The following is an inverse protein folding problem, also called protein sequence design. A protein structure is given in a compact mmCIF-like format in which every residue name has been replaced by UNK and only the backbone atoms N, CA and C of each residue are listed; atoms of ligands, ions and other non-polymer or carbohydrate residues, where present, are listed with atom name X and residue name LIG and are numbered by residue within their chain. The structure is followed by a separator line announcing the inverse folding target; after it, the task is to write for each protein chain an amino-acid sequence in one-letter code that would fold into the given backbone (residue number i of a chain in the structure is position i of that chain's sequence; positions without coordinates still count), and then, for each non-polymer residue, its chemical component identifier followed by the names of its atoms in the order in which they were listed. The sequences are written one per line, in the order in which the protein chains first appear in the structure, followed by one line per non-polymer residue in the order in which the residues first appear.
data_IF_247759845449
#
_entry.id   IF_247759845449
#
_cell.length_a   1.000
_cell.length_b   1.000
_cell.length_c   1.000
_cell.angle_alpha   90.00
_cell.angle_beta   90.00
_cell.angle_gamma   90.00
#
_symmetry.space_group_name_H-M   'P 1'
#
loop_
_entity.id
_entity.type
_entity.pdbx_description
1 polymer ?
#
# COMPACT_ATOMS: atom_id res chain seq x y z
N UNK A 1 11.16 18.52 -16.22
CA UNK A 1 11.95 19.40 -14.90
C UNK A 1 12.44 18.15 -13.70
N UNK A 2 12.64 18.55 -12.45
CA UNK A 2 13.14 17.43 -11.40
C UNK A 2 12.33 16.60 -10.89
N UNK A 3 12.47 15.05 -10.70
CA UNK A 3 10.88 14.35 -10.14
C UNK A 3 11.21 15.49 -8.47
N UNK A 4 9.66 15.37 -8.05
CA UNK A 4 9.42 15.59 -6.78
C UNK A 4 9.11 14.67 -6.59
N UNK A 5 8.94 14.67 -4.42
CA UNK A 5 8.16 14.15 -4.16
C UNK A 5 7.10 14.43 -3.56
N UNK A 6 5.62 13.98 -3.36
CA UNK A 6 4.89 14.61 -2.38
C UNK A 6 4.18 13.31 -1.83
N UNK A 7 2.73 13.46 -0.93
CA UNK A 7 2.21 12.14 -0.76
C UNK A 7 0.58 12.84 -0.06
N UNK A 8 0.57 11.62 0.12
CA UNK A 8 -1.12 11.25 0.58
C UNK A 8 -1.05 10.28 1.61
N UNK A 9 -2.66 11.14 2.89
CA UNK A 9 -2.66 10.58 3.84
C UNK A 9 -4.32 9.85 3.83
N UNK A 10 -4.15 9.02 3.43
CA UNK A 10 -5.52 7.97 3.60
C UNK A 10 -5.89 8.01 5.46
N UNK A 11 -7.34 8.56 5.62
CA UNK A 11 -8.04 9.00 6.44
C UNK A 11 -8.11 7.06 7.53
N UNK A 12 -7.89 6.88 8.87
CA UNK A 12 -8.29 6.30 9.59
C UNK A 12 -10.22 5.47 9.17
N UNK A 13 -10.71 6.22 8.77
CA UNK A 13 -12.73 6.34 8.34
C UNK A 13 -12.08 5.46 7.08
N UNK A 14 -11.43 6.27 6.26
CA UNK A 14 -10.95 5.25 4.66
C UNK A 14 -10.62 4.09 4.95
N UNK A 15 -9.78 3.69 5.42
CA UNK A 15 -8.81 2.70 5.40
C UNK A 15 -9.99 1.35 6.43
N UNK A 16 -10.77 1.77 7.72
CA UNK A 16 -11.90 1.04 8.02
C UNK A 16 -13.02 0.62 7.31
N UNK A 17 -13.62 1.77 6.39
CA UNK A 17 -14.57 1.35 5.02
C UNK A 17 -13.62 0.57 4.12
N UNK A 18 -12.39 -0.01 4.23
CA UNK A 18 -11.82 -0.44 2.59
C UNK A 18 -11.89 0.28 1.71
N UNK A 19 -11.56 1.95 1.67
CA UNK A 19 -11.68 2.53 0.78
C UNK A 19 -10.05 2.54 0.09
N UNK A 20 -8.82 1.99 0.85
CA UNK A 20 -7.50 1.95 0.23
C UNK A 20 -7.28 1.50 -1.32
N UNK A 21 -7.81 0.33 -1.58
CA UNK A 21 -7.74 0.16 -3.08
C UNK A 21 -8.45 1.17 -3.90
N UNK A 22 -9.65 1.12 -3.72
CA UNK A 22 -10.18 2.61 -4.63
C UNK A 22 -10.02 3.73 -4.50
N UNK A 23 -8.97 4.24 -3.58
CA UNK A 23 -7.86 5.14 -3.80
C UNK A 23 -6.88 5.51 -3.65
N UNK A 24 -6.17 4.28 -4.26
CA UNK A 24 -4.58 4.34 -4.37
C UNK A 24 -4.63 3.72 -6.07
N UNK A 25 -6.10 2.69 -6.38
CA UNK A 25 -5.78 2.73 -7.80
C UNK A 25 -6.36 3.98 -8.94
N UNK A 26 -7.12 4.76 -8.18
CA UNK A 26 -7.18 5.98 -8.89
C UNK A 26 -6.15 7.20 -8.71
N UNK A 27 -5.75 7.02 -7.58
CA UNK A 27 -4.51 8.18 -7.49
C UNK A 27 -3.41 7.93 -8.37
N UNK A 28 -3.05 6.61 -8.43
CA UNK A 28 -1.94 6.08 -8.94
C UNK A 28 -2.42 6.17 -10.95
N UNK A 29 -3.70 6.06 -11.38
CA UNK A 29 -4.13 5.41 -12.61
C UNK A 29 -4.36 6.87 -13.49
N UNK A 30 -4.55 8.04 -12.34
CA UNK A 30 -5.23 9.39 -12.77
C UNK A 30 -3.64 10.28 -12.82
N UNK A 31 -2.65 10.05 -12.14
CA UNK A 31 -1.81 10.95 -11.50
C UNK A 31 -0.56 11.08 -12.59
N UNK A 32 -0.07 9.13 -13.07
CA UNK A 32 0.83 9.14 -13.51
C UNK A 32 2.47 9.10 -12.89
N UNK A 33 1.69 9.27 -11.46
CA UNK A 33 3.01 9.13 -10.55
C UNK A 33 3.50 7.94 -10.06
N UNK A 34 5.03 7.42 -9.88
CA UNK A 34 5.23 6.64 -8.97
C UNK A 34 5.22 6.32 -7.78
N UNK A 35 4.49 4.92 -7.50
CA UNK A 35 4.20 4.84 -5.94
C UNK A 35 5.91 4.51 -5.34
N UNK A 36 6.50 5.89 -4.74
CA UNK A 36 8.02 5.34 -4.27
C UNK A 36 8.28 4.89 -2.94
N UNK A 37 7.14 4.99 -1.84
CA UNK A 37 7.08 4.18 -1.06
C UNK A 37 5.78 4.33 -0.02
N UNK A 38 5.61 3.67 1.14
CA UNK A 38 4.18 3.79 2.18
C UNK A 38 4.34 3.12 3.19
N UNK A 39 3.93 3.52 4.51
CA UNK A 39 3.98 3.47 5.52
C UNK A 39 2.30 3.62 6.44
N UNK A 40 2.10 2.46 7.22
CA UNK A 40 1.09 2.73 8.35
C UNK A 40 1.38 3.11 9.27
N UNK A 41 0.72 4.05 9.79
CA UNK A 41 0.90 5.10 10.81
C UNK A 41 -0.26 5.17 11.94
N UNK A 42 0.12 4.96 13.19
CA UNK A 42 -0.59 5.21 14.22
C UNK A 42 -0.20 6.68 14.70
N UNK A 43 -0.50 7.59 14.38
CA UNK A 43 -0.08 9.27 14.23
C UNK A 43 -0.02 9.72 15.91
N UNK A 44 0.77 10.05 17.00
CA UNK A 44 0.40 11.33 18.33
C UNK A 44 -0.50 12.40 17.98
N UNK A 45 -1.05 12.89 18.83
CA UNK A 45 -1.27 13.94 18.64
C UNK A 45 -0.55 15.28 18.63
N UNK A 46 0.81 15.02 18.90
CA UNK A 46 1.81 15.78 18.42
C UNK A 46 2.13 15.84 16.95
N UNK A 47 1.92 14.79 16.15
CA UNK A 47 2.37 14.72 14.49
C UNK A 47 1.17 14.83 13.81
N UNK A 48 -0.11 14.74 14.53
CA UNK A 48 -1.47 15.19 13.69
C UNK A 48 -1.35 17.18 13.63
N UNK A 49 -1.12 17.51 15.15
CA UNK A 49 -0.62 19.06 14.80
C UNK A 49 0.25 19.55 14.17
N UNK A 50 1.45 19.05 14.29
CA UNK A 50 2.29 19.78 13.53
C UNK A 50 2.42 19.28 11.76
N UNK A 51 1.74 18.16 11.60
CA UNK A 51 0.91 17.97 10.13
C UNK A 51 -0.27 18.95 9.76
N UNK A 52 -1.09 19.31 11.18
CA UNK A 52 -1.88 20.40 10.44
C UNK A 52 -1.86 21.53 10.13
N UNK A 53 -0.37 21.82 10.60
CA UNK A 53 0.45 23.41 10.71
C UNK A 53 0.65 23.35 9.24
N UNK A 54 0.78 22.34 8.52
CA UNK A 54 1.44 22.50 7.11
C UNK A 54 0.31 22.90 6.21
N UNK A 55 -1.01 22.46 6.55
CA UNK A 55 -2.11 22.92 5.33
C UNK A 55 -2.96 24.03 5.55
N UNK A 56 -1.54 25.12 5.25
CA UNK A 56 -2.09 26.39 5.57
C UNK A 56 -3.40 27.34 3.99
N UNK A 57 -3.24 26.39 3.47
CA UNK A 57 -4.62 26.83 2.17
C UNK A 57 -5.59 25.91 2.05
N UNK A 58 -5.63 24.90 3.32
CA UNK A 58 -6.74 24.07 3.32
C UNK A 58 -7.18 23.41 4.82
N UNK A 59 -8.02 24.99 5.30
CA UNK A 59 -8.34 24.97 6.64
C UNK A 59 -9.24 23.62 7.20
N UNK A 60 -10.14 23.40 6.37
CA UNK A 60 -11.21 22.25 6.98
C UNK A 60 -10.20 20.46 7.66
N UNK A 61 -9.39 20.63 6.22
CA UNK A 61 -8.35 19.82 6.12
C UNK A 61 -7.50 19.65 7.58
N UNK A 62 -6.65 21.11 7.83
CA UNK A 62 -6.13 21.19 9.06
C UNK A 62 -6.65 20.99 10.45
N UNK A 63 -8.19 21.32 10.56
CA UNK A 63 -9.40 21.49 11.56
C UNK A 63 -9.23 19.67 11.84
N UNK A 64 -9.61 18.92 10.37
CA UNK A 64 -9.84 17.15 10.69
C UNK A 64 -8.57 16.70 11.66
N UNK A 65 -7.49 17.29 10.65
CA UNK A 65 -6.03 16.75 11.59
C UNK A 65 -6.57 17.04 13.13
N UNK A 66 -6.28 18.09 13.52
CA UNK A 66 -6.40 18.43 14.76
C UNK A 66 -7.53 17.65 15.65
N UNK A 67 -8.43 17.38 14.71
CA UNK A 67 -9.47 16.73 15.55
C UNK A 67 -9.86 15.24 15.85
N UNK A 68 -8.49 14.73 14.91
CA UNK A 68 -8.39 13.11 14.81
C UNK A 68 -7.65 12.71 16.57
N UNK A 69 -8.16 11.44 16.70
CA UNK A 69 -7.62 10.53 17.99
C UNK A 69 -6.53 10.57 17.62
N UNK A 70 -5.62 10.60 18.57
CA UNK A 70 -4.11 9.91 18.94
C UNK A 70 -4.26 8.76 18.08
N UNK A 71 -3.23 7.65 17.91
CA UNK A 71 -3.19 6.14 17.66
C UNK A 71 -4.32 6.05 16.32
N UNK A 72 -4.69 6.94 15.66
CA UNK A 72 -5.91 6.71 15.13
C UNK A 72 -4.77 6.20 14.02
N UNK A 73 -5.00 4.37 13.14
CA UNK A 73 -4.28 3.94 11.85
C UNK A 73 -4.31 4.43 10.57
N UNK A 74 -3.57 5.10 9.93
CA UNK A 74 -3.72 5.62 8.50
C UNK A 74 -2.29 4.96 7.94
N UNK A 75 -2.66 5.68 6.95
CA UNK A 75 -1.95 5.25 5.50
C UNK A 75 -1.23 6.15 4.75
N UNK A 76 -0.06 6.38 5.05
CA UNK A 76 0.53 7.58 4.32
C UNK A 76 1.20 6.86 2.68
N UNK A 77 1.27 7.07 1.82
CA UNK A 77 1.37 6.65 0.56
C UNK A 77 2.43 8.59 0.30
N UNK A 78 3.85 7.90 -0.57
CA UNK A 78 4.64 8.88 -1.11
C UNK A 78 5.10 8.93 -2.27
N UNK A 79 4.47 9.79 -3.22
CA UNK A 79 4.25 9.77 -4.61
C UNK A 79 5.61 10.17 -5.35
N UNK A 80 6.44 9.92 -6.72
CA UNK A 80 7.10 10.43 -7.42
C UNK A 80 6.44 11.25 -8.60
N UNK A 81 7.45 12.26 -8.78
CA UNK A 81 7.31 12.36 -10.38
C UNK A 81 7.23 13.76 -10.79
N UNK A 82 7.21 14.31 -12.11
CA UNK A 82 6.86 15.66 -11.88
C UNK A 82 5.77 16.11 -11.61
N UNK A 83 5.95 17.43 -11.53
CA UNK A 83 4.61 18.35 -10.65
C UNK A 83 4.17 17.02 -10.04
N UNK A 84 4.60 16.61 -9.19
CA UNK A 84 4.12 15.53 -7.63
C UNK A 84 3.10 15.89 -7.50
N UNK A 85 3.15 17.10 -6.38
CA UNK A 85 2.01 18.21 -5.88
C UNK A 85 0.90 18.36 -6.04
N UNK A 86 1.31 19.27 -7.19
CA UNK A 86 0.12 19.93 -7.71
C UNK A 86 -0.69 18.46 -8.99
N UNK A 87 0.06 17.61 -9.06
CA UNK A 87 -0.76 15.93 -9.78
C UNK A 87 -1.83 15.38 -8.93
N UNK A 88 -0.87 15.29 -7.91
CA UNK A 88 -2.16 14.18 -6.79
C UNK A 88 -3.10 15.47 -6.00
N UNK A 89 -2.68 16.64 -5.66
CA UNK A 89 -3.72 17.94 -4.94
C UNK A 89 -4.81 17.84 -6.38
N UNK A 90 -4.68 17.97 -7.39
CA UNK A 90 -6.05 18.25 -8.97
C UNK A 90 -6.56 16.90 -8.55
N UNK A 91 -6.30 15.77 -8.22
CA UNK A 91 -6.76 14.14 -8.27
C UNK A 91 -7.62 14.00 -6.66
N UNK A 92 -6.79 14.43 -5.75
CA UNK A 92 -7.65 13.85 -4.48
C UNK A 92 -8.67 15.04 -3.94
N UNK A 93 -8.21 16.09 -4.56
CA UNK A 93 -9.14 17.76 -4.53
C UNK A 93 -8.50 18.50 -2.97
N UNK A 94 -9.22 19.43 -2.57
CA UNK A 94 -9.45 20.16 -1.95
C UNK A 94 -11.02 20.82 -0.30
N UNK A 95 -10.61 21.24 0.22
CA UNK A 95 -11.92 21.81 1.38
C UNK A 95 -13.02 21.75 0.43
N UNK A 96 -13.00 22.40 -0.97
CA UNK A 96 -14.55 23.17 -1.49
C UNK A 96 -14.55 21.65 -2.47
N UNK A 97 -14.20 20.63 -2.35
CA UNK A 97 -14.39 19.38 -3.68
C UNK A 97 -15.15 18.47 -3.02
N UNK A 98 -15.47 18.81 -1.79
CA UNK A 98 -16.71 17.96 -1.05
C UNK A 98 -18.00 18.19 -1.43
N UNK A 99 -18.92 17.13 -2.05
CA UNK A 99 -20.15 17.11 -2.25
C UNK A 99 -20.40 17.93 -3.85
N UNK A 100 -19.11 17.60 -4.48
CA UNK A 100 -19.25 17.90 -5.62
C UNK A 100 -19.68 16.07 -7.00
N UNK A 101 -19.13 16.43 -7.97
CA UNK A 101 -19.75 15.48 -8.95
C UNK A 101 -19.25 13.94 -8.67
N UNK A 102 -18.23 13.64 -8.13
CA UNK A 102 -17.77 12.42 -7.92
C UNK A 102 -15.97 12.77 -8.89
N UNK A 103 -15.89 13.62 -9.35
CA UNK A 103 -14.78 14.33 -10.05
C UNK A 103 -13.40 14.07 -9.35
N UNK A 104 -12.93 14.05 -7.99
CA UNK A 104 -11.92 14.12 -7.24
C UNK A 104 -12.15 12.57 -6.28
N UNK A 105 -10.98 12.69 -5.62
CA UNK A 105 -11.26 11.41 -4.73
C UNK A 105 -11.61 11.64 -3.24
N UNK A 106 -11.77 13.07 -2.99
CA UNK A 106 -12.43 13.29 -1.61
C UNK A 106 -13.98 13.73 -2.41
N UNK A 107 -14.71 13.55 -3.43
CA UNK A 107 -15.94 13.21 -3.35
C UNK A 107 -16.56 11.76 -3.64
N UNK A 108 -15.83 11.72 -3.94
CA UNK A 108 -15.49 9.92 -4.02
C UNK A 108 -15.49 9.08 -2.62
N UNK A 109 -14.95 9.69 -1.82
CA UNK A 109 -14.55 8.69 -1.45
C UNK A 109 -14.77 9.19 0.27
N UNK A 110 -14.48 10.75 0.74
CA UNK A 110 -14.76 11.64 2.16
C UNK A 110 -16.68 11.08 1.92
N UNK A 111 -16.70 11.61 3.25
CA UNK A 111 -18.61 11.72 3.81
C UNK A 111 -18.28 12.95 4.38
N UNK A 112 -19.62 13.77 3.79
CA UNK A 112 -20.14 15.07 3.96
C UNK A 112 -21.43 14.59 5.64
N UNK A 113 -21.02 14.75 6.60
CA UNK A 113 -22.50 14.61 7.49
C UNK A 113 -22.85 15.74 7.95
N UNK A 114 -23.89 16.04 7.62
CA UNK A 114 -25.04 17.00 7.74
C UNK A 114 -25.65 16.69 9.07
N UNK A 115 -25.76 17.78 10.20
CA UNK A 115 -26.44 18.15 11.08
C UNK A 115 -27.83 17.79 10.72
N UNK A 116 -28.66 16.87 11.69
CA UNK A 116 -30.21 16.60 11.86
C UNK A 116 -31.14 18.07 12.54
N UNK A 117 -30.27 18.82 13.36
CA UNK A 117 -30.62 20.04 13.94
C UNK A 117 -30.87 20.84 13.08
N UNK A 118 -31.85 21.84 13.46
CA UNK A 118 -32.56 22.92 12.38
C UNK A 118 -31.86 23.71 12.10
N UNK A 119 -31.02 24.22 11.19
CA UNK A 119 -29.90 24.72 10.00
C UNK A 119 -29.34 24.27 9.42
N UNK A 120 -29.13 23.03 9.00
CA UNK A 120 -28.50 22.13 8.12
C UNK A 120 -26.96 22.85 8.06
N UNK A 121 -26.36 22.84 8.79
CA UNK A 121 -24.74 23.40 8.60
C UNK A 121 -23.50 21.92 9.17
N UNK A 122 -23.12 21.45 7.95
CA UNK A 122 -22.16 20.63 8.18
C UNK A 122 -21.12 20.07 9.66
N UNK A 123 -22.11 18.91 10.34
CA UNK A 123 -21.26 18.96 11.62
C UNK A 123 -20.08 17.92 11.75
N UNK A 124 -19.42 17.47 10.07
CA UNK A 124 -18.51 16.57 10.12
C UNK A 124 -18.17 16.65 8.86
N UNK A 125 -17.01 16.36 8.81
CA UNK A 125 -15.78 16.70 7.50
C UNK A 125 -14.90 15.43 7.57
N UNK A 126 -15.14 14.13 6.58
CA UNK A 126 -14.35 12.82 6.56
C UNK A 126 -13.87 13.18 5.20
N UNK A 127 -12.57 13.94 4.59
CA UNK A 127 -11.92 14.01 3.45
C UNK A 127 -11.96 12.46 3.02
N UNK A 128 -11.66 11.36 3.88
CA UNK A 128 -11.42 9.95 3.22
C UNK A 128 -9.63 9.78 2.81
N UNK A 129 -8.84 11.24 2.31
CA UNK A 129 -7.75 11.10 1.23
C UNK A 129 -7.58 12.74 1.60
N UNK A 130 -6.37 13.08 1.73
CA UNK A 130 -5.60 14.11 2.50
C UNK A 130 -4.14 14.28 2.02
N UNK A 131 -3.82 15.38 0.68
CA UNK A 131 -2.42 15.88 0.15
C UNK A 131 -2.77 17.46 0.00
N UNK A 132 -1.21 17.66 0.41
CA UNK A 132 -0.85 18.60 0.07
C UNK A 132 -1.01 19.59 -1.37
N UNK A 133 -1.45 20.77 -1.01
CA UNK A 133 -1.59 21.46 -2.30
C UNK A 133 -0.51 22.04 -2.98
N UNK A 134 0.53 22.02 -2.95
CA UNK A 134 1.69 22.41 -3.39
C UNK A 134 3.18 21.81 -3.00
N UNK A 135 4.14 22.07 -3.72
CA UNK A 135 4.92 21.05 -3.20
C UNK A 135 5.86 21.84 -1.64
N UNK A 136 5.88 23.39 -1.03
CA UNK A 136 6.29 23.42 0.35
C UNK A 136 5.77 23.12 1.23
N UNK A 137 4.05 22.93 0.70
CA UNK A 137 3.25 21.87 2.22
C UNK A 137 4.21 20.38 2.20
N UNK A 138 3.91 19.60 0.88
CA UNK A 138 4.84 18.39 0.63
C UNK A 138 6.04 18.40 1.51
N UNK A 139 6.90 18.71 1.26
CA UNK A 139 8.25 19.02 1.60
C UNK A 139 7.98 18.81 3.22
N UNK A 140 7.25 19.80 3.88
CA UNK A 140 7.39 20.06 5.07
C UNK A 140 6.48 18.96 5.94
N UNK A 141 5.24 18.83 5.37
CA UNK A 141 4.68 17.53 6.03
C UNK A 141 5.86 16.00 5.47
N UNK A 142 6.34 16.20 4.54
CA UNK A 142 6.97 14.57 4.70
C UNK A 142 8.24 14.65 5.10
N UNK A 143 8.96 15.86 5.78
CA UNK A 143 10.11 15.69 7.01
C UNK A 143 9.15 15.60 8.32
N UNK A 144 8.08 15.57 8.71
CA UNK A 144 7.67 15.48 9.76
C UNK A 144 7.33 14.11 10.05
N UNK A 145 6.43 13.21 8.54
CA UNK A 145 6.50 12.12 8.56
C UNK A 145 7.68 11.11 8.76
N UNK A 146 9.20 11.52 8.09
CA UNK A 146 10.07 10.80 7.78
C UNK A 146 10.87 10.61 9.92
N UNK A 147 10.75 11.88 10.39
CA UNK A 147 11.33 11.95 11.34
C UNK A 147 10.37 11.56 12.55
N UNK A 148 9.13 11.08 12.28
CA UNK A 148 8.13 10.37 13.05
C UNK A 148 7.86 8.47 12.73
N UNK A 149 8.52 8.48 11.61
CA UNK A 149 8.53 7.08 11.10
C UNK A 149 8.61 5.88 11.86
N UNK A 150 10.12 5.92 12.65
CA UNK A 150 10.37 4.76 13.19
C UNK A 150 9.65 4.78 14.43
N UNK A 151 9.04 5.28 15.06
CA UNK A 151 8.24 5.72 16.34
C UNK A 151 6.56 5.25 16.27
N UNK A 152 6.29 6.08 15.74
CA UNK A 152 4.90 6.12 15.04
C UNK A 152 4.14 5.57 13.61
N UNK A 153 5.20 4.63 13.20
CA UNK A 153 4.85 4.20 11.80
C UNK A 153 4.90 2.51 11.63
N UNK A 154 4.78 1.42 10.90
CA UNK A 154 5.08 0.33 10.65
C UNK A 154 4.37 -0.75 10.20
N UNK A 155 4.70 -2.19 11.02
CA UNK A 155 3.42 -2.97 10.75
C UNK A 155 2.71 -2.90 12.65
N UNK A 156 1.40 -2.13 12.58
CA UNK A 156 0.61 -1.82 13.63
C UNK A 156 0.40 -3.50 14.16
N UNK A 157 -0.68 -3.10 15.34
CA UNK A 157 -1.57 -4.05 16.22
C UNK A 157 -3.22 -3.62 16.12
N UNK A 158 -3.63 -4.20 15.30
CA UNK A 158 -5.27 -3.91 15.27
C UNK A 158 -5.89 -4.60 15.98
N UNK A 159 -5.81 -5.88 16.99
CA UNK A 159 -6.50 -7.10 18.11
C UNK A 159 -7.22 -6.70 18.83
N UNK A 160 -6.83 -4.92 18.76
CA UNK A 160 -8.19 -4.51 19.94
C UNK A 160 -9.22 -4.09 19.07
N UNK A 161 -9.27 -4.30 17.96
CA UNK A 161 -10.57 -4.31 16.78
C UNK A 161 -11.71 -5.30 16.96
N UNK A 162 -11.01 -6.50 17.45
CA UNK A 162 -11.96 -7.91 17.07
C UNK A 162 -12.04 -8.58 18.55
N UNK A 163 -12.62 -9.23 18.60
CA UNK A 163 -13.19 -9.67 20.07
C UNK A 163 -13.12 -11.19 20.07
N UNK A 164 -11.89 -11.75 18.61
CA UNK A 164 -11.31 -13.14 18.51
C UNK A 164 -10.17 -12.88 18.33
N UNK A 165 -9.44 -13.77 18.83
CA UNK A 165 -7.72 -14.02 18.53
C UNK A 165 -7.09 -13.75 17.42
N UNK A 166 -6.49 -13.05 17.13
CA UNK A 166 -6.11 -12.80 15.82
C UNK A 166 -4.48 -13.22 15.35
N UNK A 167 -4.68 -13.55 13.89
CA UNK A 167 -2.85 -13.53 13.38
C UNK A 167 -3.01 -12.66 12.00
N UNK A 168 -1.65 -11.92 11.99
CA UNK A 168 -1.15 -11.55 10.96
C UNK A 168 -0.80 -12.54 9.49
N UNK A 169 -1.07 -11.98 8.75
CA UNK A 169 -0.48 -12.79 7.37
C UNK A 169 0.03 -11.47 6.17
N UNK A 170 0.97 -12.18 5.55
CA UNK A 170 1.39 -11.53 4.58
C UNK A 170 1.06 -11.54 3.12
N UNK A 171 0.79 -10.43 2.33
CA UNK A 171 0.03 -10.65 1.19
C UNK A 171 1.11 -9.90 0.10
N UNK A 172 1.74 -10.29 -0.73
CA UNK A 172 2.58 -9.23 -2.32
C UNK A 172 1.66 -9.16 -3.61
N UNK A 173 1.69 -8.07 -3.54
CA UNK A 173 0.96 -7.15 -4.83
C UNK A 173 2.28 -7.75 -6.02
N UNK A 174 2.09 -8.78 -7.11
CA UNK A 174 3.52 -8.70 -7.74
C UNK A 174 3.49 -8.10 -8.71
N UNK A 175 4.75 -7.36 -9.88
CA UNK A 175 4.63 -6.75 -10.83
C UNK A 175 3.76 -6.75 -11.89
N UNK A 176 3.53 -7.53 -12.20
CA UNK A 176 2.42 -7.12 -13.46
C UNK A 176 0.77 -6.23 -13.02
N UNK A 177 1.29 -6.24 -11.59
CA UNK A 177 0.07 -5.20 -11.41
C UNK A 177 0.50 -3.27 -11.66
N UNK A 178 1.76 -3.31 -11.63
CA UNK A 178 2.43 -1.52 -12.30
C UNK A 178 3.57 -1.68 -13.05
N UNK A 179 2.46 -2.67 -14.31
CA UNK A 179 3.47 -2.84 -15.90
C UNK A 179 3.36 -1.09 -16.24
N UNK A 180 1.95 -0.49 -16.01
CA UNK A 180 1.31 0.84 -16.42
C UNK A 180 0.54 1.51 -15.26
N UNK A 181 0.61 2.51 -15.34
CA UNK A 181 -0.59 3.13 -14.46
C UNK A 181 -1.47 2.72 -14.63
N UNK A 182 -2.64 2.22 -13.71
CA UNK A 182 -3.70 1.24 -13.68
C UNK A 182 -4.21 1.00 -12.32
N UNK A 183 -5.54 1.10 -12.21
CA UNK A 183 -6.52 1.08 -11.07
C UNK A 183 -5.96 -0.86 -10.50
N UNK A 184 -5.35 -1.60 -10.67
CA UNK A 184 -5.11 -3.06 -10.85
C UNK A 184 -4.24 -3.00 -8.96
N UNK A 185 -3.75 -2.16 -8.63
CA UNK A 185 -3.04 -2.28 -7.46
C UNK A 185 -3.96 -2.36 -6.66
N UNK A 186 -4.88 -1.80 -6.89
CA UNK A 186 -6.02 -0.96 -6.08
C UNK A 186 -7.35 -1.89 -5.88
N UNK A 187 -7.41 -2.38 -7.16
CA UNK A 187 -8.35 -3.79 -7.14
C UNK A 187 -7.65 -4.84 -6.45
N UNK A 188 -6.96 -5.28 -6.42
CA UNK A 188 -6.33 -6.40 -5.95
C UNK A 188 -6.61 -5.91 -4.06
N UNK A 189 -6.24 -4.76 -3.82
CA UNK A 189 -6.67 -4.34 -2.18
C UNK A 189 -7.78 -4.48 -1.95
N UNK A 190 -9.00 -3.92 -2.97
CA UNK A 190 -10.30 -3.95 -2.46
C UNK A 190 -10.66 -5.12 -2.31
N UNK A 191 -10.28 -6.25 -3.59
CA UNK A 191 -10.39 -7.51 -2.82
C UNK A 191 -10.48 -8.30 -1.50
N UNK A 192 -8.96 -7.64 -1.21
CA UNK A 192 -8.63 -8.47 -0.04
C UNK A 192 -9.47 -7.92 1.22
N UNK A 193 -9.62 -5.96 0.94
CA UNK A 193 -10.60 -5.58 1.78
C UNK A 193 -12.06 -6.00 1.88
N UNK A 194 -12.53 -6.69 1.13
CA UNK A 194 -14.00 -7.88 1.55
C UNK A 194 -13.79 -9.24 2.57
N UNK A 195 -12.63 -9.17 2.94
CA UNK A 195 -12.09 -10.61 4.04
C UNK A 195 -12.56 -9.81 5.58
N UNK A 196 -12.61 -8.83 5.82
CA UNK A 196 -13.05 -7.89 6.96
C UNK A 196 -11.56 -7.84 7.87
N UNK A 197 -10.29 -8.36 7.62
CA UNK A 197 -9.40 -8.18 7.92
C UNK A 197 -8.58 -6.52 8.02
N UNK A 198 -8.24 -6.31 9.57
CA UNK A 198 -7.50 -4.83 9.40
C UNK A 198 -5.85 -5.05 8.58
N UNK A 199 -6.06 -3.81 7.29
CA UNK A 199 -4.38 -3.36 6.73
C UNK A 199 -3.57 -2.88 8.08
N UNK A 200 -2.72 -3.80 8.66
CA UNK A 200 -1.97 -2.93 9.23
C UNK A 200 -0.36 -2.94 8.95
N UNK A 201 0.07 -2.84 7.66
CA UNK A 201 1.57 -3.10 6.85
C UNK A 201 1.42 -2.67 5.57
N UNK A 202 2.11 -1.90 4.88
CA UNK A 202 2.62 -1.48 3.85
C UNK A 202 4.00 -1.39 3.50
N UNK A 203 4.35 -1.82 2.32
CA UNK A 203 5.46 -1.47 1.96
C UNK A 203 5.75 -1.79 0.30
N UNK A 204 5.84 -0.76 -0.22
CA UNK A 204 6.37 -0.58 -1.62
C UNK A 204 7.79 -1.16 -1.78
N UNK A 205 8.35 -2.21 -2.26
CA UNK A 205 10.04 -2.50 -2.31
C UNK A 205 10.06 -3.30 -4.02
N UNK A 206 11.06 -3.43 -4.23
CA UNK A 206 12.06 -3.96 -5.53
C UNK A 206 12.81 -4.97 -4.48
N UNK A 207 12.31 -6.12 -5.01
CA UNK A 207 12.91 -7.56 -4.17
C UNK A 207 14.14 -7.90 -5.48
N UNK A 208 15.36 -8.31 -4.21
CA UNK A 208 16.62 -8.30 -4.82
C UNK A 208 16.79 -9.87 -5.15
N UNK A 209 17.82 -10.30 -6.37
CA UNK A 209 17.62 -11.32 -6.21
C UNK A 209 17.90 -12.87 -5.61
N UNK A 210 18.74 -12.35 -4.66
CA UNK A 210 18.91 -13.09 -3.13
C UNK A 210 18.01 -13.23 -2.60
N UNK A 211 17.14 -12.09 -2.04
CA UNK A 211 16.11 -12.43 -1.66
C UNK A 211 15.08 -13.16 -2.54
N UNK A 212 15.07 -13.31 -4.10
CA UNK A 212 14.06 -13.98 -4.63
C UNK A 212 14.41 -15.51 -4.87
N UNK A 213 15.88 -15.78 -4.66
CA UNK A 213 16.33 -16.66 -4.66
C UNK A 213 15.56 -17.84 -3.43
N UNK A 214 15.87 -16.91 -1.89
CA UNK A 214 15.67 -17.26 -0.66
C UNK A 214 13.82 -17.16 -0.18
N UNK A 215 12.84 -17.21 -1.05
CA UNK A 215 11.78 -16.59 -0.94
C UNK A 215 10.84 -17.38 -1.52
N UNK A 216 11.93 -18.05 -2.64
CA UNK A 216 11.37 -19.14 -3.61
C UNK A 216 11.79 -20.58 -3.29
N UNK A 217 13.02 -20.51 -2.52
CA UNK A 217 13.57 -21.65 -2.39
C UNK A 217 13.05 -23.12 -2.25
N UNK A 218 12.02 -23.17 -1.27
CA UNK A 218 11.34 -24.30 -0.97
C UNK A 218 10.52 -24.54 -2.12
N UNK A 219 10.35 -23.73 -3.29
CA UNK A 219 9.76 -24.73 -4.46
C UNK A 219 10.27 -24.86 -5.36
N UNK A 220 11.85 -24.70 -5.44
CA UNK A 220 13.28 -24.91 -6.20
C UNK A 220 12.95 -26.56 -6.51
N UNK A 221 13.40 -27.25 -5.39
CA UNK A 221 13.37 -29.04 -5.28
C UNK A 221 11.94 -29.39 -5.52
N UNK A 222 10.90 -29.01 -6.14
CA UNK A 222 9.33 -29.40 -5.96
C UNK A 222 9.43 -29.13 -7.89
N UNK A 223 9.70 -28.46 -8.24
CA UNK A 223 10.29 -27.96 -9.38
C UNK A 223 10.79 -28.89 -10.57
N UNK A 224 12.30 -28.51 -9.67
CA UNK A 224 13.34 -29.67 -10.49
C UNK A 224 13.06 -30.73 -10.84
N UNK A 225 11.61 -31.53 -9.65
CA UNK A 225 11.57 -32.70 -9.52
C UNK A 225 10.46 -33.26 -10.34
N UNK A 226 9.22 -32.48 -10.67
CA UNK A 226 8.52 -32.51 -11.72
C UNK A 226 8.43 -32.31 -13.06
N UNK A 227 9.63 -31.34 -13.12
CA UNK A 227 9.86 -30.76 -14.73
C UNK A 227 11.31 -30.64 -15.04
N UNK A 228 11.29 -31.42 -16.09
CA UNK A 228 13.10 -31.23 -16.82
C UNK A 228 13.44 -29.77 -17.14
N UNK A 229 12.78 -28.98 -17.26
CA UNK A 229 13.04 -27.75 -17.09
C UNK A 229 13.26 -26.53 -15.49
N UNK A 230 12.87 -26.93 -14.54
CA UNK A 230 12.30 -26.88 -13.45
C UNK A 230 13.31 -25.93 -12.73
N UNK A 231 14.51 -25.78 -12.73
CA UNK A 231 15.54 -24.64 -11.88
C UNK A 231 15.23 -23.87 -13.39
N UNK A 232 15.03 -23.72 -15.01
CA UNK A 232 14.73 -22.78 -15.38
C UNK A 232 13.66 -22.12 -15.01
N UNK A 233 12.35 -23.04 -14.65
CA UNK A 233 11.12 -22.21 -14.06
C UNK A 233 11.17 -21.48 -13.34
N UNK A 234 12.25 -21.82 -12.14
CA UNK A 234 12.70 -21.42 -10.68
C UNK A 234 13.18 -19.96 -10.88
N UNK A 235 14.30 -19.99 -11.99
CA UNK A 235 14.84 -19.14 -12.09
C UNK A 235 13.82 -17.52 -12.66
N UNK A 236 13.06 -18.11 -13.98
CA UNK A 236 11.52 -17.35 -14.56
C UNK A 236 11.10 -16.58 -13.56
N UNK A 237 10.81 -16.96 -12.25
CA UNK A 237 9.70 -16.46 -11.30
C UNK A 237 10.96 -15.63 -10.66
N UNK A 238 12.31 -15.81 -10.41
CA UNK A 238 12.70 -14.79 -9.44
C UNK A 238 13.00 -13.59 -10.66
N UNK A 239 13.16 -13.76 -11.65
CA UNK A 239 13.59 -13.05 -12.88
C UNK A 239 12.46 -11.90 -12.91
N UNK A 240 10.59 -12.06 -12.73
CA UNK A 240 9.65 -11.86 -12.71
C UNK A 240 9.56 -10.89 -11.68
N UNK A 241 9.75 -11.81 -10.43
CA UNK A 241 9.65 -10.82 -9.30
C UNK A 241 10.98 -9.63 -8.92
N UNK A 242 12.17 -10.04 -9.82
CA UNK A 242 13.29 -9.04 -9.05
C UNK A 242 13.67 -8.71 -10.62
N UNK A 243 13.25 -8.62 -11.72
CA UNK A 243 13.93 -8.28 -12.81
C UNK A 243 15.39 -8.71 -13.69
N UNK A 244 15.66 -10.00 -13.34
CA UNK A 244 16.96 -10.51 -13.64
C UNK A 244 16.73 -12.38 -12.84
N UNK A 245 17.46 -12.82 -13.75
CA UNK A 245 17.70 -14.20 -13.51
C UNK A 245 18.75 -14.13 -12.53
N UNK A 246 18.73 -15.28 -11.64
CA UNK A 246 20.22 -15.74 -10.52
C UNK A 246 21.03 -16.05 -11.45
N UNK A 247 21.12 -16.34 -12.64
CA UNK A 247 22.37 -17.16 -13.45
C UNK A 247 22.78 -16.31 -14.11
N UNK A 248 22.37 -15.04 -14.29
CA UNK A 248 22.53 -13.67 -15.40
C UNK A 248 23.18 -13.06 -14.46
N UNK A 249 23.33 -13.03 -13.26
CA UNK A 249 23.80 -11.87 -11.51
C UNK A 249 24.90 -12.07 -11.71
N UNK A 250 26.18 -10.79 -11.73
CA UNK A 250 27.48 -11.03 -10.91
C UNK A 250 26.99 -11.22 -9.87
N UNK A 251 28.22 -11.49 -9.27
CA UNK A 251 28.12 -12.40 -7.72
C UNK A 251 28.21 -11.25 -6.60
N UNK A 252 28.22 -9.68 -7.08
CA UNK A 252 28.43 -8.81 -5.79
C UNK A 252 26.89 -7.94 -6.21
N UNK A 253 25.98 -8.22 -7.54
CA UNK A 253 24.51 -7.60 -7.93
C UNK A 253 23.69 -8.06 -7.17
N UNK A 254 23.36 -9.22 -6.57
CA UNK A 254 22.28 -10.49 -6.25
C UNK A 254 21.71 -9.44 -4.72
N UNK A 255 22.29 -9.03 -4.21
CA UNK A 255 21.76 -8.20 -2.77
C UNK A 255 20.84 -6.73 -3.43
N UNK A 256 21.86 -5.64 -4.44
CA UNK A 256 20.99 -5.20 -5.06
C UNK A 256 19.66 -5.18 -5.52
N UNK A 257 18.45 -3.81 -4.63
CA UNK A 257 17.65 -3.50 -4.91
C UNK A 257 17.02 -4.58 -6.66
N UNK A 258 16.15 -4.82 -6.73
CA UNK A 258 15.44 -5.03 -8.15
C UNK A 258 15.29 -4.18 -9.30
N UNK A 259 14.84 -4.79 -10.33
CA UNK A 259 13.70 -3.24 -10.88
C UNK A 259 12.46 -3.63 -11.04
N UNK A 260 12.06 -4.54 -10.40
CA UNK A 260 10.30 -5.19 -10.61
C UNK A 260 9.75 -4.49 -9.44
N UNK A 261 8.57 -3.58 -9.49
CA UNK A 261 8.01 -3.34 -8.12
C UNK A 261 6.58 -3.85 -7.56
N UNK A 262 7.22 -4.32 -6.59
CA UNK A 262 6.61 -4.91 -5.75
C UNK A 262 5.77 -4.14 -4.27
N UNK A 263 4.35 -4.45 -4.04
CA UNK A 263 3.85 -4.00 -2.53
C UNK A 263 3.53 -5.09 -1.57
N UNK A 264 4.15 -5.09 -0.53
CA UNK A 264 3.78 -5.81 0.69
C UNK A 264 3.18 -5.33 1.97
N UNK A 265 1.50 -5.99 1.77
CA UNK A 265 1.06 -5.80 2.79
C UNK A 265 0.48 -6.90 3.63
N UNK A 266 0.15 -5.97 5.12
CA UNK A 266 -0.05 -7.45 6.47
C UNK A 266 -1.44 -6.90 6.58
N UNK A 267 -2.26 -8.06 6.63
CA UNK A 267 -3.46 -8.29 7.07
C UNK A 267 -3.56 -8.93 8.43
N UNK A 268 -4.05 -8.42 9.49
CA UNK A 268 -4.21 -8.78 10.63
C UNK A 268 -6.08 -9.07 10.75
N UNK A 269 -6.17 -10.25 11.62
CA UNK A 269 -7.57 -10.64 12.02
C UNK A 269 -7.63 -12.01 12.20
N UNK A 270 -8.86 -12.35 12.84
CA UNK A 270 -9.42 -13.97 12.61
C UNK A 270 -9.05 -14.65 11.74
N UNK A 271 -8.61 -15.65 11.40
CA UNK A 271 -8.46 -16.89 10.77
C UNK A 271 -7.37 -15.82 9.46
N UNK A 272 -6.72 -14.77 9.90
CA UNK A 272 -6.09 -14.46 8.62
C UNK A 272 -5.31 -14.76 7.07
N UNK A 273 -4.76 -16.01 7.71
CA UNK A 273 -4.14 -17.00 6.92
C UNK A 273 -4.85 -17.23 5.54
N UNK A 274 -6.20 -18.07 6.47
CA UNK A 274 -7.18 -18.84 5.36
C UNK A 274 -8.55 -17.75 4.84
N UNK A 275 -8.44 -16.86 5.49
CA UNK A 275 -9.47 -16.14 4.66
C UNK A 275 -8.54 -14.96 3.38
N UNK A 276 -7.40 -14.64 3.40
CA UNK A 276 -6.66 -14.24 2.62
C UNK A 276 -6.34 -15.62 1.38
N UNK A 277 -5.73 -15.97 1.79
CA UNK A 277 -6.00 -17.21 0.79
C UNK A 277 -6.72 -17.70 0.08
N UNK A 278 -8.05 -17.46 1.03
CA UNK A 278 -9.65 -18.08 0.17
C UNK A 278 -9.72 -16.97 -0.81
N UNK A 279 -9.70 -15.55 -0.63
CA UNK A 279 -9.84 -14.30 -1.56
C UNK A 279 -8.69 -14.18 -2.48
N UNK A 280 -7.55 -14.58 -2.48
CA UNK A 280 -6.54 -15.20 -3.34
C UNK A 280 -7.06 -15.91 -4.68
N UNK A 281 -7.25 -17.36 -4.19
CA UNK A 281 -8.16 -18.06 -4.77
C UNK A 281 -6.59 -19.61 -5.58
N UNK A 282 -7.06 -20.34 -6.57
CA UNK A 282 -6.39 -21.05 -6.93
C UNK A 282 -5.37 -21.04 -7.93
N UNK A 283 -3.67 -21.26 -7.70
CA UNK A 283 -2.34 -20.34 -8.09
C UNK A 283 -2.59 -20.46 -10.20
N UNK A 284 -3.14 -21.14 -10.11
CA UNK A 284 -3.41 -21.37 -12.02
C UNK A 284 -4.83 -20.96 -11.77
N UNK A 285 -4.66 -19.65 -12.87
CA UNK A 285 -6.12 -18.77 -13.01
C UNK A 285 -7.12 -19.34 -13.34
N UNK A 286 -6.82 -20.25 -14.45
CA UNK A 286 -7.62 -21.24 -15.21
C UNK A 286 -8.50 -21.96 -14.00
N UNK A 287 -8.09 -22.15 -12.60
CA UNK A 287 -8.92 -23.09 -12.00
C UNK A 287 -9.45 -22.44 -10.69
N UNK A 288 -8.94 -21.07 -10.91
CA UNK A 288 -9.28 -20.16 -9.45
C UNK A 288 -10.80 -20.06 -9.57
N UNK A 289 -11.76 -19.96 -8.52
CA UNK A 289 -12.74 -19.66 -8.77
C UNK A 289 -13.43 -18.40 -8.61
N UNK A 290 -14.27 -17.88 -9.27
CA UNK A 290 -14.63 -16.52 -9.59
C UNK A 290 -15.00 -15.37 -8.43
N UNK A 291 -14.33 -14.27 -8.76
CA UNK A 291 -14.59 -13.41 -7.38
C UNK A 291 -13.10 -13.24 -6.79
N UNK A 292 -11.75 -14.09 -7.21
CA UNK A 292 -11.13 -14.40 -6.39
C UNK A 292 -9.68 -13.62 -7.28
N UNK A 293 -9.25 -13.11 -6.43
CA UNK A 293 -7.59 -12.38 -7.18
C UNK A 293 -7.11 -12.95 -8.36
N UNK A 294 -6.30 -14.20 -8.46
CA UNK A 294 -6.20 -15.17 -9.43
C UNK A 294 -6.93 -15.35 -10.66
N UNK A 295 -8.41 -15.29 -10.41
CA UNK A 295 -9.32 -15.19 -11.55
C UNK A 295 -9.49 -13.86 -12.66
N UNK A 296 -9.53 -12.68 -11.84
CA UNK A 296 -9.85 -11.58 -11.79
C UNK A 296 -8.50 -11.23 -12.74
N UNK A 297 -7.49 -11.38 -11.87
CA UNK A 297 -6.00 -10.15 -12.33
C UNK A 297 -4.85 -11.20 -12.92
N UNK A 298 -5.26 -12.66 -12.95
CA UNK A 298 -4.25 -13.35 -13.35
C UNK A 298 -4.04 -13.89 -14.55
N UNK A 299 -3.85 -14.27 -15.50
CA UNK A 299 -3.17 -14.85 -16.61
C UNK A 299 -2.64 -16.24 -16.69
N UNK A 300 -1.28 -15.86 -16.05
CA UNK A 300 -0.97 -17.90 -16.17
C UNK A 300 -0.25 -18.26 -14.30
N UNK A 301 0.13 -18.67 -14.06
CA UNK A 301 0.38 -19.80 -13.07
C UNK A 301 1.36 -18.69 -12.13
N UNK A 302 2.71 -17.71 -13.28
CA UNK A 302 3.33 -17.04 -12.65
C UNK A 302 2.93 -15.68 -12.91
N UNK A 303 1.93 -15.21 -14.04
CA UNK A 303 1.84 -14.14 -13.78
C UNK A 303 -0.04 -13.85 -13.51
N UNK A 304 -0.28 -14.11 -11.62
CA UNK A 304 -1.25 -14.12 -10.94
C UNK A 304 -1.34 -13.11 -10.15
N UNK A 305 -1.05 -11.87 -10.07
CA UNK A 305 -1.58 -10.99 -9.59
C UNK A 305 -1.35 -10.80 -8.03
N UNK A 306 -1.12 -11.42 -7.10
CA UNK A 306 -0.46 -11.74 -5.98
C UNK A 306 0.08 -12.96 -5.60
N UNK A 307 0.56 -12.75 -4.58
CA UNK A 307 1.18 -14.33 -3.28
C UNK A 307 0.90 -13.90 -2.31
N UNK A 308 0.49 -14.78 -1.27
CA UNK A 308 0.25 -14.52 0.28
C UNK A 308 0.37 -15.86 0.83
N UNK A 309 1.50 -15.73 1.83
CA UNK A 309 1.88 -16.67 2.75
C UNK A 309 0.99 -18.34 3.26
N UNK A 310 1.06 -19.54 3.45
CA UNK A 310 0.25 -20.12 3.56
C UNK A 310 0.36 -20.80 4.49
N UNK A 311 1.28 -20.17 5.53
CA UNK A 311 1.13 -20.50 7.30
C UNK A 311 1.68 -19.22 7.67
N UNK A 312 1.26 -19.74 9.36
CA UNK A 312 2.12 -18.64 10.36
C UNK A 312 3.60 -18.78 9.95
N UNK A 313 4.43 -19.62 10.00
CA UNK A 313 6.04 -20.22 9.71
C UNK A 313 6.44 -19.09 8.34
N UNK A 314 5.30 -19.71 7.56
CA UNK A 314 5.91 -18.69 6.44
C UNK A 314 5.63 -17.38 6.05
N UNK A 315 4.99 -16.55 7.14
CA UNK A 315 4.74 -15.00 7.51
C UNK A 315 5.60 -14.84 8.00
N UNK A 316 6.49 -15.73 9.08
CA UNK A 316 7.46 -15.14 9.58
C UNK A 316 8.77 -15.09 8.75
N UNK A 317 8.88 -16.31 8.10
CA UNK A 317 10.08 -16.58 6.92
C UNK A 317 9.94 -15.20 5.81
N UNK A 318 8.86 -14.95 5.42
CA UNK A 318 8.87 -14.69 4.32
C UNK A 318 8.96 -12.66 4.55
N UNK A 319 8.43 -12.53 5.58
CA UNK A 319 8.42 -11.27 6.04
C UNK A 319 9.72 -10.48 6.56
N UNK A 320 10.67 -11.92 7.08
CA UNK A 320 12.10 -11.78 7.60
C UNK A 320 12.97 -11.30 6.01
N UNK A 321 12.72 -12.28 4.91
CA UNK A 321 13.50 -12.12 3.68
C UNK A 321 13.21 -10.62 3.28
N UNK A 322 12.15 -10.39 3.44
CA UNK A 322 11.91 -9.05 2.10
C UNK A 322 11.85 -7.77 2.82
N UNK A 323 12.80 -8.38 4.14
CA UNK A 323 12.93 -7.27 5.49
C UNK A 323 11.89 -6.10 5.79
N UNK A 324 10.53 -6.69 6.21
CA UNK A 324 9.16 -5.42 6.11
C UNK A 324 9.67 -4.95 7.51
N UNK A 325 9.85 -5.03 8.46
CA UNK A 325 10.16 -4.59 9.32
C UNK A 325 11.35 -2.88 9.41
N UNK A 326 11.96 -3.15 8.56
CA UNK A 326 13.02 -2.20 8.35
C UNK A 326 12.56 -0.89 7.72
N UNK A 327 12.68 0.34 8.28
CA UNK A 327 11.80 1.67 8.15
C UNK A 327 13.06 2.23 6.84
N UNK A 328 12.43 1.88 5.33
CA UNK A 328 14.01 2.89 4.49
C UNK A 328 12.44 3.86 4.67
N UNK A 329 11.28 3.97 4.53
CA UNK A 329 10.42 5.33 4.14
C UNK A 329 11.26 6.50 4.67
N UNK A 330 11.78 6.60 5.78
CA UNK A 330 13.00 7.89 6.15
C UNK A 330 13.87 8.02 5.27
N UNK A 331 14.26 6.88 4.56
CA UNK A 331 15.76 7.12 3.23
C UNK A 331 15.15 7.24 2.17
N UNK A 332 13.93 6.65 1.65
CA UNK A 332 13.55 7.12 0.70
C UNK A 332 13.39 8.62 0.26
N UNK A 333 12.70 8.90 1.36
CA UNK A 333 12.34 10.22 1.84
C UNK A 333 13.50 11.26 1.59
N UNK A 334 14.24 11.16 2.33
CA UNK A 334 15.57 11.99 2.11
C UNK A 334 16.13 12.09 1.01
N UNK A 335 16.08 10.96 0.08
CA UNK A 335 17.19 11.19 -1.32
C UNK A 335 16.33 11.77 -2.23
N UNK A 336 14.84 12.40 -1.97
CA UNK A 336 13.86 12.64 -2.48
C UNK A 336 13.62 14.06 -2.26
N UNK A 337 13.80 14.70 -1.08
CA UNK A 337 13.90 16.07 -1.12
C UNK A 337 14.95 17.26 -0.67
#
# INVERSE_FOLDING_TARGET
MADQLTYAFITPTALRKGRTGGILGRLISRSGLELNTGRVFAPSSKLLGDLAATFQSQPKTAAYLKALPADSQSLVLVLKGEDAAAKAASIVGDDASMGGRGETLRDTFGDLVESTQEGGQAVYFEPGIIAPANAAEAVAGLKLLAAASDAEGGILDASATFTESTEKTLVLIKPDNFAFPSTRPGGVIDLFARTGLALVGFKPFHMSVAQGEEFYGPVLDFLVEKLPDGRSQWESIIAFMAGKRPSECAAGEKNAPGSQPCVALIYQGPDAVAKIREALGSTNPANAAHGTIRKEFGTTIMINGAHASDSIENVARETGIIRLQENDFKTKIAAGI
#
